data_IF_188364363369
#
_entry.id   IF_188364363369
#
_cell.length_a   1.000
_cell.length_b   1.000
_cell.length_c   1.000
_cell.angle_alpha   90.00
_cell.angle_beta   90.00
_cell.angle_gamma   90.00
#
_symmetry.space_group_name_H-M   'P 1'
#
loop_
_entity.id
_entity.type
_entity.pdbx_description
1 polymer ?
#
# COMPACT_ATOMS: atom_id res chain seq x y z
N UNK A 1 -19.01 2.21 33.06
CA UNK A 1 -17.82 1.66 32.75
C UNK A 1 -16.65 1.58 33.73
N UNK A 2 -15.79 0.23 33.74
CA UNK A 2 -14.85 0.16 34.39
C UNK A 2 -13.69 -0.17 33.96
N UNK A 3 -12.87 0.63 33.65
CA UNK A 3 -11.32 0.78 33.04
C UNK A 3 -10.74 0.91 34.13
N UNK A 4 -9.43 -0.56 33.65
CA UNK A 4 -8.64 -1.30 34.13
C UNK A 4 -7.47 -0.24 34.71
N UNK A 5 -7.39 -0.20 36.22
CA UNK A 5 -6.24 1.25 36.57
C UNK A 5 -4.80 1.09 35.58
N UNK A 6 -4.33 0.26 34.92
CA UNK A 6 -3.22 0.31 34.36
C UNK A 6 -3.44 0.63 32.74
N UNK A 7 -4.65 0.62 32.75
CA UNK A 7 -5.09 0.49 30.76
C UNK A 7 -5.73 1.88 30.71
N UNK A 8 -5.98 2.87 32.01
CA UNK A 8 -6.03 4.09 31.74
C UNK A 8 -5.82 5.36 31.30
N UNK A 9 -4.68 5.73 31.33
CA UNK A 9 -3.40 6.17 30.52
C UNK A 9 -3.32 5.56 28.84
N UNK A 10 -3.68 4.50 28.39
CA UNK A 10 -3.37 4.47 27.63
C UNK A 10 -4.71 4.77 26.76
N UNK A 11 -5.65 4.72 26.98
CA UNK A 11 -6.81 4.48 26.95
C UNK A 11 -7.29 6.31 26.13
N UNK A 12 -6.86 7.02 26.99
CA UNK A 12 -7.06 8.24 27.09
C UNK A 12 -6.11 8.89 26.65
N UNK A 13 -4.91 8.53 26.15
CA UNK A 13 -3.73 8.83 25.15
C UNK A 13 -4.42 8.46 23.35
N UNK A 14 -5.12 6.90 23.37
CA UNK A 14 -5.68 6.93 22.05
C UNK A 14 -6.97 7.69 21.93
N UNK A 15 -8.17 7.68 22.64
CA UNK A 15 -9.03 8.79 23.10
C UNK A 15 -8.42 10.43 22.03
N UNK A 16 -7.93 10.43 22.42
CA UNK A 16 -6.88 11.92 22.43
C UNK A 16 -6.51 12.28 21.53
N UNK A 17 -5.58 11.19 21.04
CA UNK A 17 -5.12 11.22 19.00
C UNK A 17 -6.60 10.96 18.02
N UNK A 18 -7.67 10.02 18.42
CA UNK A 18 -8.60 10.33 17.46
C UNK A 18 -9.29 11.51 17.64
N UNK A 19 -9.64 12.18 18.70
CA UNK A 19 -10.47 13.73 18.86
C UNK A 19 -9.39 14.37 18.07
N UNK A 20 -8.44 15.09 18.44
CA UNK A 20 -7.24 15.91 18.26
C UNK A 20 -7.67 16.12 16.89
N UNK A 21 -7.21 17.71 16.20
CA UNK A 21 -7.64 18.11 14.58
C UNK A 21 -6.36 17.71 13.90
N UNK A 22 -5.44 17.16 14.28
CA UNK A 22 -4.72 16.12 13.20
C UNK A 22 -4.84 14.65 13.48
N UNK A 23 -6.15 14.32 12.78
CA UNK A 23 -6.72 12.64 12.92
C UNK A 23 -5.18 12.09 12.61
N UNK A 24 -4.38 11.46 13.21
CA UNK A 24 -3.38 10.52 12.49
C UNK A 24 -4.25 9.15 12.85
N UNK A 25 -4.27 8.68 11.37
CA UNK A 25 -4.90 7.19 11.15
C UNK A 25 -3.83 6.69 11.72
N UNK A 26 -3.68 5.66 12.68
CA UNK A 26 -2.84 4.76 13.15
C UNK A 26 -2.85 3.75 12.00
N UNK A 27 -2.04 3.42 11.43
CA UNK A 27 -1.43 2.34 10.24
C UNK A 27 -2.04 0.47 10.91
N UNK A 28 -2.17 0.52 12.28
CA UNK A 28 -2.50 -0.67 13.09
C UNK A 28 -3.38 -0.59 13.65
N UNK A 29 -4.44 -1.69 13.99
CA UNK A 29 -5.60 -1.66 14.39
C UNK A 29 -4.66 -1.73 16.48
N UNK A 30 -5.19 -1.45 17.11
CA UNK A 30 -5.81 -1.14 18.54
C UNK A 30 -5.25 -2.54 19.10
N UNK A 31 -5.18 -3.15 20.51
CA UNK A 31 -5.69 -4.47 20.95
C UNK A 31 -6.58 -4.32 21.27
N UNK A 32 -7.54 -5.89 21.06
CA UNK A 32 -8.88 -5.70 21.02
C UNK A 32 -9.44 -5.09 22.50
N UNK A 33 -8.82 -5.33 23.59
CA UNK A 33 -9.00 -4.70 24.79
C UNK A 33 -8.81 -3.64 24.70
N UNK A 34 -8.12 -3.24 24.09
CA UNK A 34 -7.80 -1.01 24.90
C UNK A 34 -9.24 -0.88 23.72
N UNK A 35 -9.22 -1.30 22.53
CA UNK A 35 -10.23 -0.62 21.62
C UNK A 35 -11.95 -0.62 22.00
N UNK A 36 -11.95 -1.92 22.33
CA UNK A 36 -13.50 -2.24 23.17
C UNK A 36 -13.74 -0.77 23.73
N UNK A 37 -12.53 -0.43 24.80
CA UNK A 37 -12.51 1.54 25.81
C UNK A 37 -12.65 2.43 24.98
N UNK A 38 -12.04 2.11 24.10
CA UNK A 38 -11.88 3.95 23.22
C UNK A 38 -12.95 3.50 22.45
N UNK A 39 -13.55 2.86 22.24
CA UNK A 39 -14.64 3.03 21.43
C UNK A 39 -15.75 3.20 21.82
N UNK A 40 -16.17 2.43 22.84
CA UNK A 40 -17.49 3.27 23.72
C UNK A 40 -17.49 4.49 24.10
N UNK A 41 -16.03 4.79 24.66
CA UNK A 41 -15.91 6.72 25.01
C UNK A 41 -16.05 7.13 23.97
N UNK A 42 -15.30 7.05 22.70
CA UNK A 42 -15.78 7.72 21.66
C UNK A 42 -17.19 7.57 20.94
N UNK A 43 -18.07 6.63 21.30
CA UNK A 43 -19.61 6.64 21.01
C UNK A 43 -20.14 7.55 21.99
N UNK A 44 -20.06 7.17 23.47
CA UNK A 44 -20.50 8.09 24.16
C UNK A 44 -20.50 10.42 24.40
N UNK A 45 -19.08 10.12 23.41
CA UNK A 45 -18.75 11.59 23.04
C UNK A 45 -19.70 12.14 21.97
N UNK A 46 -19.82 10.50 20.89
CA UNK A 46 -20.75 11.25 19.86
C UNK A 46 -22.19 11.27 20.15
N UNK A 47 -22.88 10.49 20.95
CA UNK A 47 -23.88 10.73 21.24
C UNK A 47 -24.31 11.64 22.27
N UNK A 48 -23.48 11.98 22.73
CA UNK A 48 -23.69 13.69 23.77
C UNK A 48 -23.98 14.45 22.63
N UNK A 49 -22.73 15.00 21.89
CA UNK A 49 -22.61 15.77 20.74
C UNK A 49 -24.08 16.04 19.84
N UNK A 50 -24.35 14.77 19.65
CA UNK A 50 -25.62 14.60 19.11
C UNK A 50 -26.62 15.22 19.11
N UNK A 51 -26.92 14.84 21.05
CA UNK A 51 -28.30 15.63 21.75
C UNK A 51 -28.19 16.82 22.10
N UNK A 52 -26.41 17.53 22.26
CA UNK A 52 -26.79 18.69 22.30
C UNK A 52 -26.42 19.60 21.44
N UNK A 53 -26.97 18.56 19.87
CA UNK A 53 -27.38 19.58 18.77
C UNK A 53 -28.59 20.10 17.84
N UNK A 54 -29.44 18.62 19.22
CA UNK A 54 -31.14 18.55 19.51
C UNK A 54 -31.88 20.23 19.87
N UNK A 55 -30.96 20.77 20.43
CA UNK A 55 -31.67 22.13 21.41
C UNK A 55 -31.54 23.00 20.59
N UNK A 56 -32.19 23.65 20.19
CA UNK A 56 -33.00 24.38 19.16
C UNK A 56 -32.74 25.80 19.63
N UNK A 57 -31.65 26.62 20.57
CA UNK A 57 -31.29 27.94 20.66
C UNK A 57 -29.97 27.69 20.55
N UNK A 58 -29.35 26.52 20.41
CA UNK A 58 -27.58 26.29 20.53
C UNK A 58 -26.92 26.21 19.50
N UNK A 59 -28.01 25.65 18.08
CA UNK A 59 -27.57 25.30 16.68
C UNK A 59 -26.56 26.12 15.95
N UNK A 60 -26.75 27.60 16.08
CA UNK A 60 -26.23 29.19 15.77
C UNK A 60 -24.74 28.83 15.81
N UNK A 61 -24.50 28.63 17.11
CA UNK A 61 -23.16 28.55 18.00
C UNK A 61 -22.25 27.28 17.47
N UNK A 62 -22.78 26.11 17.19
CA UNK A 62 -22.28 24.73 16.94
C UNK A 62 -21.55 24.35 16.13
N UNK A 63 -22.80 25.14 14.59
CA UNK A 63 -22.67 24.78 13.31
C UNK A 63 -21.34 25.54 13.18
N UNK A 64 -21.14 26.96 13.55
CA UNK A 64 -20.06 27.50 13.67
C UNK A 64 -18.30 27.15 14.01
N UNK A 65 -18.47 25.97 14.93
CA UNK A 65 -16.93 25.29 15.24
C UNK A 65 -16.80 24.06 14.83
N UNK A 66 -17.68 23.68 13.91
CA UNK A 66 -16.88 22.16 13.15
C UNK A 66 -17.70 22.31 11.75
N UNK A 67 -16.69 22.59 10.54
CA UNK A 67 -17.58 22.99 9.42
C UNK A 67 -18.03 21.56 8.44
N UNK A 68 -17.86 20.34 9.60
CA UNK A 68 -17.67 19.44 9.24
C UNK A 68 -18.79 18.03 9.26
N UNK A 69 -19.64 18.92 10.85
CA UNK A 69 -20.49 17.78 10.95
C UNK A 69 -21.81 17.79 10.19
N UNK A 70 -21.87 16.85 9.02
CA UNK A 70 -23.13 16.48 8.61
C UNK A 70 -23.89 15.74 9.67
N UNK A 71 -25.19 16.53 9.71
CA UNK A 71 -26.23 15.62 10.22
C UNK A 71 -26.46 14.00 9.95
N UNK A 72 -25.96 12.86 10.11
CA UNK A 72 -26.54 11.85 10.01
C UNK A 72 -27.90 11.64 9.45
N UNK A 73 -28.06 11.06 8.43
CA UNK A 73 -29.56 11.03 8.39
C UNK A 73 -29.93 9.11 9.30
N UNK A 74 -30.94 9.80 9.94
CA UNK A 74 -31.40 8.86 11.09
C UNK A 74 -31.70 7.21 10.25
N UNK A 75 -31.80 7.63 8.85
CA UNK A 75 -32.16 6.07 8.55
C UNK A 75 -31.37 5.39 8.20
N UNK A 76 -30.18 5.37 7.83
CA UNK A 76 -28.84 4.75 7.16
C UNK A 76 -28.17 4.22 7.85
N UNK A 77 -27.90 2.42 7.64
CA UNK A 77 -26.78 1.63 8.63
C UNK A 77 -25.40 2.77 8.57
N UNK A 78 -25.28 2.64 9.51
CA UNK A 78 -23.94 3.83 9.90
C UNK A 78 -23.45 2.80 10.90
N UNK A 79 -22.21 2.73 10.70
CA UNK A 79 -20.94 2.37 11.94
C UNK A 79 -19.76 3.21 11.23
N UNK A 80 -19.83 4.03 12.94
CA UNK A 80 -18.15 4.56 13.07
C UNK A 80 -18.69 6.16 12.73
N UNK A 81 -19.65 6.37 12.40
CA UNK A 81 -19.95 7.57 11.75
C UNK A 81 -19.85 7.41 10.08
N UNK A 82 -19.18 6.20 9.62
CA UNK A 82 -19.12 6.28 7.84
C UNK A 82 -20.90 5.42 7.76
N UNK A 83 -21.35 6.03 6.63
CA UNK A 83 -22.47 5.79 6.20
C UNK A 83 -22.19 4.63 5.23
N UNK A 84 -22.80 3.28 5.36
CA UNK A 84 -22.05 2.11 4.97
C UNK A 84 -22.87 2.27 3.26
N UNK A 85 -23.80 2.58 3.33
CA UNK A 85 -24.86 2.50 1.84
C UNK A 85 -24.28 3.99 0.91
N UNK A 86 -23.76 4.67 1.52
CA UNK A 86 -22.85 5.57 1.00
C UNK A 86 -21.47 5.76 0.67
N UNK A 87 -20.67 4.63 1.01
CA UNK A 87 -19.10 4.28 0.89
C UNK A 87 -19.24 3.63 -0.71
N UNK A 88 -18.95 4.88 -1.78
CA UNK A 88 -17.88 4.97 -2.80
C UNK A 88 -17.00 4.74 -2.68
N UNK A 89 -15.99 4.12 -4.02
CA UNK A 89 -14.75 4.04 -4.20
C UNK A 89 -14.69 4.31 -5.53
N UNK A 90 -12.89 5.04 -5.52
CA UNK A 90 -12.38 5.46 -6.91
C UNK A 90 -11.00 4.90 -6.81
N UNK A 91 -11.09 5.07 -8.25
CA UNK A 91 -9.60 4.01 -8.77
C UNK A 91 -9.05 2.63 -8.00
N UNK A 92 -10.06 1.87 -8.32
CA UNK A 92 -9.89 0.37 -7.87
C UNK A 92 -8.83 -0.22 -8.58
N UNK A 93 -7.66 -0.95 -8.24
CA UNK A 93 -6.24 -1.20 -8.67
C UNK A 93 -6.09 -2.22 -7.77
N UNK A 94 -5.02 -3.17 -8.60
CA UNK A 94 -4.91 -4.33 -7.76
C UNK A 94 -3.75 -4.31 -7.42
N UNK A 95 -3.62 -4.69 -6.23
CA UNK A 95 -2.48 -4.30 -4.44
C UNK A 95 -1.98 -5.85 -4.56
N UNK A 96 -3.26 -7.04 -4.11
CA UNK A 96 -3.08 -7.88 -3.25
C UNK A 96 -1.34 -8.80 -3.86
N UNK A 97 -1.56 -9.06 -5.20
CA UNK A 97 0.02 -9.89 -5.54
C UNK A 97 1.42 -8.96 -5.99
N UNK A 98 1.49 -7.50 -5.34
CA UNK A 98 2.35 -7.06 -5.12
C UNK A 98 2.89 -6.62 -3.79
N UNK A 99 2.08 -7.30 -3.08
CA UNK A 99 2.51 -7.19 -1.29
C UNK A 99 3.56 -8.72 -1.23
N UNK A 100 3.48 -9.88 -1.44
CA UNK A 100 4.42 -11.04 -1.40
C UNK A 100 5.54 -10.90 -2.15
N UNK A 101 5.13 -9.88 -3.52
CA UNK A 101 6.71 -9.54 -4.40
C UNK A 101 7.68 -9.15 -3.87
N UNK A 102 6.58 -7.46 -2.94
CA UNK A 102 7.74 -6.41 -1.71
C UNK A 102 8.37 -7.17 -0.82
N UNK A 103 7.80 -8.27 0.05
CA UNK A 103 8.10 -9.13 0.93
C UNK A 103 9.27 -9.72 0.63
N UNK A 104 9.31 -10.14 -0.37
CA UNK A 104 10.00 -11.47 -1.27
C UNK A 104 11.55 -9.76 -1.51
N UNK A 105 11.23 -9.35 -2.40
CA UNK A 105 12.48 -8.45 -2.82
C UNK A 105 12.95 -7.81 -1.01
N UNK A 106 12.44 -7.38 0.11
CA UNK A 106 13.15 -7.13 0.53
C UNK A 106 13.76 -7.91 1.59
N UNK A 107 13.41 -9.23 1.47
CA UNK A 107 13.80 -10.96 2.16
C UNK A 107 15.23 -10.92 1.77
N UNK A 108 14.82 -10.66 -0.35
CA UNK A 108 16.56 -10.54 -0.67
C UNK A 108 17.25 -9.89 -0.87
N UNK A 109 16.84 -8.37 0.02
CA UNK A 109 18.01 -7.04 0.29
C UNK A 109 18.46 -6.69 -0.96
N UNK A 110 17.74 -6.42 -1.69
CA UNK A 110 17.97 -6.38 -3.06
C UNK A 110 17.97 -4.48 -3.30
N UNK A 111 16.70 -3.68 -2.57
CA UNK A 111 17.22 -2.31 -2.21
C UNK A 111 18.60 -1.85 -1.84
N UNK A 112 19.33 -2.85 -0.76
CA UNK A 112 20.66 -2.63 -0.44
C UNK A 112 21.70 -2.74 -1.34
N UNK A 113 21.46 -4.18 -2.12
CA UNK A 113 22.17 -4.52 -3.30
C UNK A 113 22.02 -3.58 -4.51
N UNK A 114 21.19 -2.92 -5.27
CA UNK A 114 21.26 -2.44 -6.11
C UNK A 114 21.73 -0.34 -5.88
N UNK A 115 21.55 -0.20 -4.81
CA UNK A 115 21.46 0.85 -4.07
C UNK A 115 23.38 1.07 -4.32
N UNK A 116 24.05 0.05 -3.75
CA UNK A 116 25.44 -0.56 -3.42
C UNK A 116 25.84 -0.22 -4.74
N UNK A 117 25.27 -0.99 -6.03
CA UNK A 117 25.73 -0.68 -7.21
C UNK A 117 25.18 0.48 -8.13
N UNK A 118 25.10 1.68 -7.51
CA UNK A 118 24.67 2.48 -8.02
C UNK A 118 23.35 3.09 -8.70
N UNK A 119 22.47 2.22 -8.34
CA UNK A 119 20.55 2.62 -8.86
C UNK A 119 20.39 3.66 -7.89
N UNK A 120 19.91 4.45 -8.56
CA UNK A 120 18.62 5.63 -7.76
C UNK A 120 17.60 4.96 -7.67
N UNK A 121 16.78 5.87 -6.43
CA UNK A 121 15.69 4.91 -5.87
C UNK A 121 14.61 4.79 -6.66
N UNK A 122 14.39 5.79 -7.98
CA UNK A 122 13.56 5.10 -9.44
C UNK A 122 13.74 4.36 -10.15
N UNK A 123 15.27 3.60 -10.26
CA UNK A 123 15.44 2.91 -11.06
C UNK A 123 14.90 1.84 -10.31
N UNK A 124 15.28 1.57 -9.08
CA UNK A 124 15.05 0.57 -8.51
C UNK A 124 13.84 0.02 -8.54
N UNK A 125 13.03 1.12 -8.08
CA UNK A 125 11.18 1.59 -8.21
C UNK A 125 10.50 1.17 -10.07
N UNK A 126 11.44 1.30 -11.10
CA UNK A 126 11.50 0.80 -12.52
C UNK A 126 11.42 -0.98 -12.26
N UNK A 127 13.22 -0.74 -11.72
CA UNK A 127 13.42 -2.38 -11.70
C UNK A 127 12.33 -3.18 -11.00
N UNK A 128 11.60 -2.92 -9.29
CA UNK A 128 10.38 -3.58 -9.30
C UNK A 128 9.21 -3.39 -10.21
N UNK A 129 9.23 -2.47 -10.58
CA UNK A 129 7.71 -2.54 -11.99
C UNK A 129 8.18 -3.78 -13.20
N UNK A 130 9.40 -3.44 -13.52
CA UNK A 130 9.52 -4.76 -14.57
C UNK A 130 9.71 -6.34 -14.08
N UNK A 131 10.29 -6.31 -12.89
CA UNK A 131 10.95 -7.69 -12.22
C UNK A 131 8.71 -8.05 -11.63
N UNK A 132 7.70 -7.36 -10.98
CA UNK A 132 6.82 -7.73 -10.72
C UNK A 132 5.49 -8.03 -11.84
N UNK A 133 5.76 -6.82 -12.87
CA UNK A 133 5.13 -7.43 -13.74
C UNK A 133 5.39 -9.15 -14.67
N UNK A 134 6.82 -9.34 -14.67
CA UNK A 134 7.36 -10.51 -14.99
C UNK A 134 6.52 -11.93 -14.22
N UNK A 135 6.04 -11.42 -13.13
CA UNK A 135 6.16 -12.72 -12.22
C UNK A 135 3.96 -12.71 -11.88
N UNK A 136 3.65 -11.30 -12.18
CA UNK A 136 2.35 -11.42 -12.16
C UNK A 136 1.43 -11.52 -12.87
N UNK A 137 2.13 -10.81 -14.44
CA UNK A 137 1.39 -10.83 -15.13
C UNK A 137 2.09 -9.91 -16.16
N UNK A 138 3.00 -11.30 -17.17
CA UNK A 138 3.98 -11.02 -18.10
C UNK A 138 3.56 -10.30 -19.19
N UNK A 139 4.13 -8.83 -19.58
CA UNK A 139 3.48 -8.09 -20.75
C UNK A 139 5.12 -7.66 -21.22
N UNK A 140 4.42 -7.13 -22.92
CA UNK A 140 5.91 -6.36 -23.32
C UNK A 140 6.44 -5.36 -22.48
N UNK A 141 7.46 -4.79 -22.52
CA UNK A 141 7.98 -3.53 -21.72
C UNK A 141 7.02 -2.53 -22.17
N UNK A 142 6.95 -2.40 -23.59
CA UNK A 142 5.68 -1.31 -24.28
C UNK A 142 4.29 -1.61 -23.54
N UNK A 143 4.10 -2.52 -23.30
CA UNK A 143 3.04 -2.86 -22.26
C UNK A 143 2.41 -2.47 -20.86
N UNK A 144 4.13 -2.53 -20.63
CA UNK A 144 4.12 -2.49 -18.91
C UNK A 144 3.79 -0.97 -18.67
N UNK A 145 4.03 0.61 -19.05
CA UNK A 145 3.59 1.30 -18.70
C UNK A 145 1.89 1.44 -18.76
N UNK A 146 1.06 0.97 -19.36
CA UNK A 146 -0.55 0.73 -19.33
C UNK A 146 -0.79 0.10 -17.80
N UNK A 147 0.36 -1.09 -17.92
CA UNK A 147 0.24 -2.21 -16.94
C UNK A 147 0.06 -1.70 -15.30
N UNK A 148 1.25 -0.97 -15.18
CA UNK A 148 0.93 0.08 -13.85
C UNK A 148 0.34 0.53 -13.52
N UNK A 149 -0.25 1.22 -14.29
CA UNK A 149 -2.42 1.80 -14.30
C UNK A 149 -3.25 1.37 -13.68
N UNK A 150 -2.90 -0.52 -13.89
CA UNK A 150 -3.72 -1.41 -13.42
C UNK A 150 -3.85 -1.52 -11.48
N UNK A 151 -2.58 -1.58 -10.97
CA UNK A 151 -2.10 -1.99 -10.21
C UNK A 151 -1.17 -0.73 -9.49
N UNK A 152 -1.55 -1.05 -8.00
CA UNK A 152 -1.54 -0.13 -6.86
C UNK A 152 0.58 0.18 -6.46
N UNK A 153 0.94 -0.06 -7.67
CA UNK A 153 2.21 0.07 -7.69
C UNK A 153 2.98 1.10 -7.38
N UNK A 154 1.95 2.62 -7.89
CA UNK A 154 2.58 4.05 -7.25
C UNK A 154 2.50 4.48 -6.22
N UNK A 155 1.41 3.62 -5.60
CA UNK A 155 0.89 3.98 -4.25
C UNK A 155 2.06 2.95 -2.77
N UNK A 156 2.20 2.20 -3.62
CA UNK A 156 2.83 1.04 -2.88
C UNK A 156 4.57 1.29 -2.57
N UNK A 157 5.07 2.00 -3.50
CA UNK A 157 6.16 2.26 -4.01
C UNK A 157 6.71 3.81 -3.76
N UNK A 158 5.36 4.80 -3.16
CA UNK A 158 5.15 5.96 -3.44
C UNK A 158 5.85 7.42 -3.98
N UNK A 159 6.00 6.54 -5.63
CA UNK A 159 6.56 7.06 -6.93
C UNK A 159 5.53 7.07 -7.67
N UNK A 160 4.74 8.48 -9.05
CA UNK A 160 3.93 8.29 -9.54
C UNK A 160 4.51 7.59 -10.81
N UNK A 161 4.14 6.24 -11.20
CA UNK A 161 4.23 5.99 -12.84
C UNK A 161 3.19 6.44 -13.83
N UNK A 162 3.71 7.13 -15.14
CA UNK A 162 3.10 7.76 -16.03
C UNK A 162 3.16 6.93 -16.76
N UNK A 163 2.30 6.55 -18.11
CA UNK A 163 2.07 6.07 -19.03
C UNK A 163 3.20 6.20 -20.12
N UNK A 164 3.71 7.66 -19.70
CA UNK A 164 4.76 8.61 -20.88
C UNK A 164 6.00 7.88 -20.24
N UNK A 165 6.30 7.52 -19.22
CA UNK A 165 7.40 7.23 -19.27
C UNK A 165 7.88 5.45 -19.17
N UNK A 166 7.98 5.42 -20.27
CA UNK A 166 8.14 3.94 -21.09
C UNK A 166 9.51 3.93 -21.20
N UNK A 167 10.89 4.77 -21.34
CA UNK A 167 11.75 4.45 -21.88
C UNK A 167 12.67 4.11 -20.64
N UNK A 168 12.01 4.28 -19.11
CA UNK A 168 12.80 3.99 -17.97
C UNK A 168 12.79 2.51 -17.20
N UNK A 169 11.77 1.76 -18.06
CA UNK A 169 11.81 0.21 -18.08
C UNK A 169 13.35 -0.27 -18.84
N UNK A 170 12.93 0.03 -20.07
CA UNK A 170 14.08 -0.51 -21.33
C UNK A 170 15.45 0.19 -20.52
N UNK A 171 16.00 1.27 -19.58
CA UNK A 171 17.22 1.59 -19.64
C UNK A 171 17.46 0.96 -17.91
N UNK A 172 16.37 0.50 -17.44
CA UNK A 172 16.48 0.18 -16.02
C UNK A 172 16.79 -1.92 -16.67
N UNK A 173 16.24 -2.30 -17.28
CA UNK A 173 17.21 -3.70 -17.74
C UNK A 173 18.31 -3.56 -17.86
N UNK A 174 18.54 -2.55 -19.06
CA UNK A 174 20.57 -2.40 -19.26
C UNK A 174 21.38 -2.37 -18.15
N UNK A 175 21.28 -1.59 -17.12
CA UNK A 175 22.06 -1.55 -15.63
C UNK A 175 21.48 -2.55 -15.11
N UNK A 176 20.49 -3.72 -14.85
CA UNK A 176 20.36 -4.81 -14.32
C UNK A 176 21.24 -5.96 -14.94
N UNK A 177 21.04 -5.88 -16.21
CA UNK A 177 22.20 -6.94 -17.08
C UNK A 177 23.83 -6.49 -17.24
N UNK A 178 24.15 -5.24 -16.69
CA UNK A 178 25.60 -4.74 -16.66
C UNK A 178 26.15 -5.28 -15.21
N UNK A 179 24.80 -5.54 -14.60
CA UNK A 179 25.25 -6.27 -13.22
C UNK A 179 24.87 -7.35 -13.13
N UNK A 180 24.61 -7.95 -13.91
CA UNK A 180 24.19 -9.81 -14.13
C UNK A 180 25.06 -10.54 -13.37
N UNK A 181 26.18 -10.58 -13.52
CA UNK A 181 27.33 -11.80 -12.46
C UNK A 181 27.30 -11.69 -10.76
N UNK A 182 27.19 -10.06 -10.39
CA UNK A 182 27.35 -9.56 -8.97
C UNK A 182 25.61 -9.91 -8.60
N UNK A 183 24.75 -9.84 -9.54
CA UNK A 183 23.07 -9.60 -8.82
C UNK A 183 23.02 -11.62 -9.01
N UNK A 184 23.05 -12.17 -9.69
CA UNK A 184 23.12 -13.67 -9.82
C UNK A 184 23.88 -14.22 -8.04
N UNK A 185 24.87 -13.70 -8.35
CA UNK A 185 25.67 -14.07 -7.35
C UNK A 185 25.27 -13.40 -5.54
N UNK A 186 24.74 -12.58 -5.37
CA UNK A 186 23.79 -11.89 -4.93
C UNK A 186 22.37 -12.78 -3.91
N UNK A 187 21.39 -12.74 -5.42
CA UNK A 187 20.66 -14.38 -5.17
C UNK A 187 20.71 -15.30 -4.89
N UNK A 188 21.69 -16.09 -5.17
CA UNK A 188 21.49 -17.16 -4.88
C UNK A 188 22.38 -17.61 -3.53
N UNK A 189 23.08 -16.21 -2.90
CA UNK A 189 23.81 -16.47 -1.88
C UNK A 189 22.42 -16.40 -0.88
N UNK A 190 21.50 -15.18 -1.45
CA UNK A 190 20.35 -15.28 -0.50
C UNK A 190 19.45 -16.95 -0.30
N UNK A 191 19.06 -17.13 -1.70
CA UNK A 191 17.89 -18.03 -1.43
C UNK A 191 19.07 -19.01 -0.96
N UNK A 192 19.89 -19.58 -0.90
CA UNK A 192 20.92 -20.64 -0.15
C UNK A 192 20.64 -20.20 1.29
N UNK A 193 20.61 -19.07 2.08
CA UNK A 193 20.72 -18.76 2.93
C UNK A 193 19.58 -18.53 3.68
N UNK A 194 18.28 -18.43 2.82
CA UNK A 194 16.57 -18.34 3.42
C UNK A 194 16.11 -19.83 3.23
N UNK A 195 16.50 -20.63 2.07
CA UNK A 195 16.06 -21.68 1.90
C UNK A 195 16.71 -22.95 2.54
N UNK A 196 17.85 -22.55 2.88
CA UNK A 196 19.19 -23.71 3.44
C UNK A 196 19.69 -25.02 2.36
N UNK A 197 19.59 -24.42 0.76
CA UNK A 197 19.88 -24.85 -0.38
C UNK A 197 21.02 -25.87 -0.20
N UNK A 198 21.01 -27.08 -0.38
CA UNK A 198 22.32 -28.34 -0.29
C UNK A 198 22.84 -28.22 -1.57
N UNK A 199 21.91 -28.06 -2.52
CA UNK A 199 22.60 -28.33 -4.18
C UNK A 199 21.95 -27.47 -5.02
N UNK A 200 22.31 -27.01 -6.45
CA UNK A 200 22.08 -26.07 -6.94
C UNK A 200 22.06 -27.13 -8.27
N UNK A 201 20.90 -27.92 -8.86
CA UNK A 201 21.02 -28.53 -9.91
C UNK A 201 20.34 -27.35 -10.78
N UNK A 202 20.93 -26.63 -12.06
CA UNK A 202 20.66 -25.68 -12.95
C UNK A 202 19.80 -26.32 -14.41
N UNK A 203 18.87 -26.72 -14.25
CA UNK A 203 18.08 -27.20 -15.47
C UNK A 203 17.93 -26.05 -16.59
N UNK A 204 18.66 -25.79 -17.87
CA UNK A 204 18.43 -24.69 -18.35
C UNK A 204 17.84 -24.97 -19.74
N UNK A 205 17.06 -25.03 -20.27
CA UNK A 205 16.43 -25.09 -21.70
C UNK A 205 16.67 -23.83 -22.04
N UNK A 206 17.29 -24.15 -23.25
CA UNK A 206 17.08 -23.26 -24.48
C UNK A 206 16.24 -23.29 -25.56
N UNK A 207 14.96 -22.96 -25.08
CA UNK A 207 14.00 -22.36 -26.77
C UNK A 207 14.44 -20.74 -27.25
N UNK A 208 14.98 -21.21 -27.90
CA UNK A 208 14.83 -19.90 -29.19
C UNK A 208 13.41 -19.74 -29.71
N UNK A 209 12.64 -19.02 -29.57
CA UNK A 209 11.71 -18.15 -30.83
C UNK A 209 12.06 -17.67 -31.49
N UNK A 210 11.71 -18.23 -32.84
CA UNK A 210 12.06 -17.71 -34.36
C UNK A 210 10.71 -17.11 -34.79
N UNK A 211 10.66 -15.90 -35.34
CA UNK A 211 9.50 -15.25 -36.11
C UNK A 211 9.10 -14.68 -37.84
N UNK A 212 9.05 -15.29 -38.42
CA UNK A 212 9.02 -14.65 -39.43
C UNK A 212 7.41 -14.38 -39.94
N UNK A 213 7.36 -12.87 -40.44
CA UNK A 213 6.44 -12.16 -40.93
C UNK A 213 6.56 -10.69 -41.22
N UNK A 214 5.65 -10.22 -41.74
CA UNK A 214 5.92 -8.86 -42.82
C UNK A 214 5.42 -7.95 -41.68
N UNK A 215 4.75 -8.52 -40.37
CA UNK A 215 4.17 -7.64 -39.42
C UNK A 215 3.28 -6.74 -39.46
N UNK A 216 2.51 -6.22 -40.34
CA UNK A 216 1.63 -5.46 -41.51
C UNK A 216 0.69 -4.78 -40.29
N UNK A 217 0.55 -4.96 -38.96
CA UNK A 217 -0.29 -5.09 -38.12
C UNK A 217 0.65 -4.60 -37.06
N UNK A 218 1.77 -4.53 -36.69
CA UNK A 218 2.30 -4.68 -35.09
C UNK A 218 2.76 -3.19 -34.77
#
# INVERSE_FOLDING_TARGET
MRIPTAMRSEVAAAVERRLGSARQQELFPLPLELAVHVDEILSRINHQAARKAEDPKKTDEAVRLAPWVFPVPLSDPCVDGVLLDQVTHSRSVMLGPLLPLEAAWHSYGLDSFLSLHGLSQSQMNAAKACVYNRLCDPCSENALASWVQTTALSDLLSEPFSASYRDRYYRVGDKLLERKEKLEQHLVRRATAQFSLSRTILLYDLTNSYFEGQAELN
#
